data_IF_485870234809
#
_entry.id   IF_485870234809
#
_cell.length_a   1.000
_cell.length_b   1.000
_cell.length_c   1.000
_cell.angle_alpha   90.00
_cell.angle_beta   90.00
_cell.angle_gamma   90.00
#
_symmetry.space_group_name_H-M   'P 1'
#
loop_
_entity.id
_entity.type
_entity.pdbx_description
1 polymer ?
#
# COMPACT_ATOMS: atom_id res chain seq x y z
N UNK A 1 -6.57 15.30 -0.33
CA UNK A 1 -7.50 14.23 0.07
C UNK A 1 -6.70 13.22 -1.01
N UNK A 2 -6.57 11.63 -0.31
CA UNK A 2 -5.67 11.16 -1.45
C UNK A 2 -6.25 10.46 -2.77
N UNK A 3 -5.34 10.78 -3.71
CA UNK A 3 -5.15 10.77 -5.63
C UNK A 3 -5.59 8.98 -5.68
N UNK A 4 -6.38 8.34 -6.15
CA UNK A 4 -6.31 7.09 -6.91
C UNK A 4 -6.84 7.25 -8.18
N UNK A 5 -6.41 6.49 -9.28
CA UNK A 5 -6.61 6.45 -10.76
C UNK A 5 -6.63 4.53 -10.97
N UNK A 6 -7.01 4.49 -12.38
CA UNK A 6 -6.87 3.49 -12.83
C UNK A 6 -5.87 3.56 -14.05
N UNK A 7 -4.80 2.72 -14.05
CA UNK A 7 -3.95 2.58 -14.85
C UNK A 7 -3.51 3.05 -16.07
N UNK A 8 -2.83 3.45 -17.23
CA UNK A 8 -2.79 2.99 -18.62
C UNK A 8 -1.95 1.50 -18.27
N UNK A 9 -1.52 1.66 -19.95
CA UNK A 9 -0.53 -0.06 -20.59
C UNK A 9 0.10 0.72 -21.52
N UNK A 10 0.97 2.12 -20.62
CA UNK A 10 2.05 2.06 -21.22
C UNK A 10 3.30 1.57 -20.74
N UNK A 11 3.98 1.30 -21.64
CA UNK A 11 5.81 1.04 -21.25
C UNK A 11 6.56 1.60 -20.62
N UNK A 12 6.08 3.38 -20.30
CA UNK A 12 6.88 4.39 -19.79
C UNK A 12 7.25 4.09 -17.89
N UNK A 13 8.46 4.37 -17.37
CA UNK A 13 8.86 3.95 -16.35
C UNK A 13 7.55 4.11 -15.76
N UNK A 14 7.77 3.31 -14.57
CA UNK A 14 6.53 2.62 -13.34
C UNK A 14 6.62 3.80 -12.22
N UNK A 15 7.71 4.70 -12.62
CA UNK A 15 7.21 5.54 -11.08
C UNK A 15 6.54 7.11 -11.57
N UNK A 16 6.48 6.66 -13.26
CA UNK A 16 5.38 7.87 -13.67
C UNK A 16 3.74 7.75 -13.98
N UNK A 17 2.82 8.85 -13.48
CA UNK A 17 1.98 8.70 -12.82
C UNK A 17 0.81 7.68 -13.75
N UNK A 18 1.07 7.11 -15.17
CA UNK A 18 0.29 6.46 -15.58
C UNK A 18 -1.00 6.10 -15.65
N UNK A 19 -1.72 7.46 -16.14
CA UNK A 19 -3.40 7.97 -15.15
C UNK A 19 -3.93 7.72 -17.10
N UNK A 20 -4.67 7.20 -17.13
CA UNK A 20 -5.39 6.92 -18.15
C UNK A 20 -5.97 8.27 -19.02
N UNK A 21 -6.20 8.17 -20.04
CA UNK A 21 -6.65 9.67 -21.04
C UNK A 21 -7.82 8.80 -21.86
N UNK A 22 -9.06 9.48 -21.45
CA UNK A 22 -9.39 10.51 -20.07
C UNK A 22 -9.18 9.74 -18.76
N UNK A 23 -8.60 10.98 -17.69
CA UNK A 23 -8.44 10.46 -16.43
C UNK A 23 -9.81 9.24 -15.99
N UNK A 24 -9.52 8.27 -15.38
CA UNK A 24 -10.65 7.31 -14.70
C UNK A 24 -10.25 7.16 -13.25
N UNK A 25 -10.58 8.37 -12.16
CA UNK A 25 -10.73 8.66 -11.45
C UNK A 25 -11.02 7.20 -10.14
N UNK A 26 -10.05 6.39 -9.15
CA UNK A 26 -11.25 5.49 -8.52
C UNK A 26 -10.81 6.57 -6.63
N UNK A 27 -12.50 6.34 -6.68
CA UNK A 27 -12.71 6.71 -5.34
C UNK A 27 -12.45 6.01 -3.75
N UNK A 28 -12.11 6.70 -2.46
CA UNK A 28 -12.42 6.50 -1.24
C UNK A 28 -12.63 5.24 -1.45
N UNK A 29 -14.48 5.36 -1.33
CA UNK A 29 -15.79 4.36 -1.68
C UNK A 29 -15.20 3.28 -2.31
N UNK A 30 -14.78 3.39 -3.19
CA UNK A 30 -14.52 2.25 -4.17
C UNK A 30 -13.07 1.05 -3.58
N UNK A 31 -12.09 2.03 -3.09
CA UNK A 31 -10.75 1.15 -2.32
C UNK A 31 -11.50 0.92 -0.88
N UNK A 32 -12.31 0.98 -0.40
CA UNK A 32 -13.22 0.78 0.71
C UNK A 32 -13.96 -0.56 0.70
N UNK A 33 -14.23 -1.03 -0.49
CA UNK A 33 -15.18 -1.95 -1.38
C UNK A 33 -13.84 -3.16 -1.73
N UNK A 34 -12.77 -2.40 -1.57
CA UNK A 34 -11.74 -3.73 -2.29
C UNK A 34 -10.89 -3.62 -0.59
N UNK A 35 -11.93 -3.15 0.67
CA UNK A 35 -10.82 -3.76 1.91
C UNK A 35 -9.67 -2.15 2.40
N UNK A 36 -9.45 -2.10 1.28
CA UNK A 36 -8.38 -1.05 1.67
C UNK A 36 -9.31 0.41 2.19
N UNK A 37 -8.14 0.38 3.48
CA UNK A 37 -8.49 1.71 4.78
C UNK A 37 -7.59 2.54 4.39
N UNK A 38 -8.20 4.08 4.48
CA UNK A 38 -7.13 5.02 4.20
C UNK A 38 -7.54 6.13 5.60
N UNK A 39 -6.34 6.53 5.94
CA UNK A 39 -6.55 7.89 7.30
C UNK A 39 -5.28 9.37 6.69
N UNK A 40 -6.14 10.53 7.30
CA UNK A 40 -4.84 11.13 7.22
C UNK A 40 -4.37 11.50 8.58
N UNK A 41 -3.08 11.54 9.11
CA UNK A 41 -2.61 12.21 10.40
C UNK A 41 -1.34 13.12 9.97
N UNK A 42 -1.14 13.94 11.10
CA UNK A 42 0.24 14.72 11.20
C UNK A 42 1.43 13.82 10.97
N UNK A 43 2.14 14.07 10.12
CA UNK A 43 3.31 12.99 10.18
C UNK A 43 4.65 14.02 10.82
N UNK A 44 4.40 14.97 11.39
CA UNK A 44 5.31 15.89 12.19
C UNK A 44 5.20 15.54 13.38
N UNK A 45 4.30 14.67 14.28
CA UNK A 45 4.15 14.37 15.18
C UNK A 45 4.04 13.14 15.83
N UNK A 46 4.33 12.16 14.53
CA UNK A 46 4.05 10.81 14.64
C UNK A 46 4.84 9.67 15.87
N UNK A 47 5.40 10.83 16.71
CA UNK A 47 6.22 10.37 17.42
C UNK A 47 5.29 10.32 19.14
N UNK A 48 4.69 10.82 18.98
CA UNK A 48 4.08 11.21 20.34
C UNK A 48 2.26 11.65 20.00
N UNK A 49 1.84 11.62 18.68
CA UNK A 49 0.62 11.96 18.09
C UNK A 49 -0.82 10.64 18.73
N UNK A 50 -1.63 11.24 19.19
CA UNK A 50 -2.61 10.63 20.06
C UNK A 50 -3.35 10.15 19.86
N UNK A 51 -3.50 10.42 18.38
CA UNK A 51 -4.68 9.87 17.27
C UNK A 51 -3.97 8.47 16.52
N UNK A 52 -2.67 8.54 16.05
CA UNK A 52 -1.94 7.20 15.64
C UNK A 52 -2.24 6.51 17.00
N UNK A 53 -1.76 6.81 18.16
CA UNK A 53 -1.94 5.66 19.28
C UNK A 53 -3.58 5.23 19.25
N UNK A 54 -4.66 6.18 19.23
CA UNK A 54 -5.67 5.62 19.72
C UNK A 54 -6.17 4.47 18.17
N UNK A 55 -5.55 4.55 16.85
CA UNK A 55 -5.57 3.54 16.19
C UNK A 55 -5.23 2.75 16.19
N UNK A 56 -3.65 2.72 16.82
CA UNK A 56 -2.79 1.45 17.16
C UNK A 56 -3.85 0.75 18.00
N UNK A 57 -4.31 1.43 18.93
CA UNK A 57 -4.40 0.58 20.33
C UNK A 57 -6.40 -0.36 19.47
N UNK A 58 -6.77 0.67 18.91
CA UNK A 58 -8.15 0.04 18.21
C UNK A 58 -8.04 -1.02 17.18
N UNK A 59 -7.32 -1.39 16.56
CA UNK A 59 -6.55 -1.94 15.12
C UNK A 59 -5.38 -3.01 15.50
N UNK A 60 -4.82 -3.05 17.15
CA UNK A 60 -4.04 -3.75 17.90
C UNK A 60 -2.65 -3.72 16.88
N UNK A 61 -1.94 -3.00 16.18
CA UNK A 61 -1.07 -2.64 15.99
C UNK A 61 -0.12 -2.64 17.00
N UNK A 62 0.13 -3.69 17.38
CA UNK A 62 0.87 -3.86 18.48
C UNK A 62 3.09 -3.28 18.10
N UNK A 63 3.07 -3.38 16.89
CA UNK A 63 4.28 -2.94 16.44
C UNK A 63 4.66 -2.48 15.71
N UNK A 64 5.85 -1.62 15.30
CA UNK A 64 6.24 -0.79 14.63
C UNK A 64 7.80 -0.78 14.09
N UNK A 65 8.21 -0.15 12.80
CA UNK A 65 9.63 0.46 12.78
C UNK A 65 9.21 1.31 11.43
N UNK A 66 10.66 2.10 11.55
CA UNK A 66 10.53 3.07 10.46
C UNK A 66 11.81 2.74 9.31
N UNK A 67 10.88 2.47 7.79
CA UNK A 67 11.72 2.43 6.74
C UNK A 67 11.75 3.57 6.11
N UNK A 68 13.15 3.96 5.46
CA UNK A 68 13.85 4.86 4.65
C UNK A 68 14.01 4.26 3.12
N UNK A 69 13.18 4.31 2.24
CA UNK A 69 13.80 3.81 0.80
C UNK A 69 13.93 5.01 -0.04
N UNK A 70 15.08 5.23 -0.31
CA UNK A 70 16.08 6.15 -0.99
C UNK A 70 17.45 5.23 -1.50
N UNK A 71 18.17 5.27 -2.58
CA UNK A 71 19.12 4.82 -3.24
C UNK A 71 20.50 4.23 -2.24
N UNK A 72 20.67 5.55 -1.38
CA UNK A 72 21.85 5.27 -1.06
C UNK A 72 21.86 4.97 0.67
N UNK A 73 20.54 5.23 1.50
CA UNK A 73 20.47 4.38 2.55
C UNK A 73 19.42 3.34 2.94
N UNK A 74 19.13 2.71 1.82
CA UNK A 74 18.18 1.38 1.91
C UNK A 74 19.33 -0.26 1.54
N UNK A 75 20.08 -0.46 2.35
CA UNK A 75 20.73 -1.88 2.25
C UNK A 75 20.23 -2.73 1.09
N UNK A 76 21.01 -2.91 0.36
CA UNK A 76 20.13 -4.07 -0.96
C UNK A 76 19.32 -2.97 -1.88
N UNK A 77 19.05 -1.75 -1.99
CA UNK A 77 18.02 -1.13 -2.36
C UNK A 77 17.65 -1.61 -3.71
N UNK A 78 18.41 -1.80 -5.37
CA UNK A 78 18.04 -2.21 -6.14
C UNK A 78 17.91 -3.82 -5.98
N UNK A 79 17.51 -4.64 -5.16
CA UNK A 79 16.96 -5.53 -5.09
C UNK A 79 15.76 -5.30 -4.40
N UNK A 80 15.79 -4.97 -3.28
CA UNK A 80 14.62 -4.69 -2.83
C UNK A 80 13.32 -3.91 -3.67
N UNK A 81 13.38 -2.65 -4.13
CA UNK A 81 12.98 -1.92 -4.77
C UNK A 81 11.92 -3.24 -6.00
N UNK A 82 13.09 -4.12 -6.25
CA UNK A 82 12.56 -4.68 -7.40
C UNK A 82 11.35 -6.30 -6.93
N UNK A 83 11.54 -6.67 -5.73
CA UNK A 83 10.76 -7.05 -4.96
C UNK A 83 9.06 -6.26 -4.77
N UNK A 84 9.37 -5.34 -4.31
CA UNK A 84 8.51 -4.21 -3.66
C UNK A 84 7.51 -3.93 -5.12
N UNK A 85 8.20 -3.96 -5.99
CA UNK A 85 7.23 -3.71 -7.65
C UNK A 85 6.53 -5.20 -8.34
N UNK A 86 7.62 -6.31 -8.31
CA UNK A 86 6.78 -7.58 -8.30
C UNK A 86 5.33 -7.51 -7.49
N UNK A 87 4.21 -8.30 -8.12
CA UNK A 87 2.81 -8.85 -8.42
C UNK A 87 2.93 -9.39 -6.69
N UNK A 88 2.56 -9.03 -5.76
CA UNK A 88 2.43 -10.04 -4.87
C UNK A 88 1.05 -10.08 -3.75
N UNK A 89 1.14 -10.89 -2.54
CA UNK A 89 0.55 -10.46 -1.70
C UNK A 89 1.20 -10.60 0.09
N UNK A 90 0.31 -10.39 0.89
CA UNK A 90 0.62 -10.95 2.28
C UNK A 90 -0.25 -11.96 3.18
N UNK A 91 0.42 -12.56 4.10
CA UNK A 91 -1.04 -12.97 4.92
C UNK A 91 -1.35 -12.66 6.09
N UNK A 92 -0.53 -11.35 5.98
CA UNK A 92 -1.37 -10.02 7.14
C UNK A 92 -1.64 -9.11 6.27
N UNK A 93 -1.95 -8.25 7.18
CA UNK A 93 -2.11 -6.96 6.19
C UNK A 93 -1.26 -5.87 6.37
N UNK A 94 -0.81 -4.98 5.38
CA UNK A 94 -0.03 -4.00 4.92
C UNK A 94 -0.01 -2.94 5.14
N UNK A 95 0.28 -2.58 6.93
CA UNK A 95 -0.09 -1.32 7.09
C UNK A 95 1.43 -0.04 6.80
N UNK A 96 0.94 0.96 6.66
CA UNK A 96 1.96 2.10 6.12
C UNK A 96 1.32 3.54 6.36
N UNK A 97 2.37 4.28 6.98
CA UNK A 97 2.26 5.59 7.14
C UNK A 97 3.29 6.41 6.94
N UNK A 98 2.81 7.12 5.84
CA UNK A 98 3.74 8.18 5.06
C UNK A 98 4.50 8.85 5.99
N UNK A 99 5.42 9.39 6.28
CA UNK A 99 5.83 10.30 7.27
C UNK A 99 7.29 11.07 6.11
N UNK A 100 7.60 10.89 5.23
CA UNK A 100 8.22 12.06 4.43
C UNK A 100 8.19 11.45 2.99
N UNK A 101 8.47 12.53 2.17
CA UNK A 101 8.12 11.59 0.85
C UNK A 101 6.60 11.07 0.34
N UNK A 102 7.14 10.30 -0.92
CA UNK A 102 5.80 9.98 -1.23
C UNK A 102 5.94 8.57 -2.34
N UNK A 103 5.35 8.01 -3.00
CA UNK A 103 5.48 6.85 -3.75
C UNK A 103 3.87 6.33 -4.04
N UNK A 104 3.88 4.74 -5.00
CA UNK A 104 3.02 4.51 -5.27
C UNK A 104 1.82 2.83 -4.91
N UNK A 105 1.34 2.94 -4.28
CA UNK A 105 0.69 1.76 -4.25
C UNK A 105 -0.24 1.07 -5.01
N UNK A 106 -0.14 -0.04 -6.19
CA UNK A 106 -0.79 -0.21 -6.67
C UNK A 106 -1.72 -1.68 -6.12
N UNK A 107 -3.15 -1.51 -6.43
CA UNK A 107 -4.18 -2.64 -6.25
C UNK A 107 -4.72 -3.33 -7.73
N UNK A 108 -5.24 -4.38 -7.37
CA UNK A 108 -6.38 -4.84 -8.07
C UNK A 108 -7.71 -4.68 -7.56
N UNK A 109 -8.31 -4.53 -8.73
CA UNK A 109 -9.69 -4.04 -8.69
C UNK A 109 -11.01 -5.80 -8.53
N UNK A 110 -11.96 -5.60 -8.88
CA UNK A 110 -12.54 -6.79 -9.22
C UNK A 110 -12.09 -7.09 -10.29
N UNK A 111 -12.57 -6.37 -11.30
CA UNK A 111 -12.04 -6.80 -12.54
C UNK A 111 -10.62 -7.38 -12.81
N UNK A 112 -9.71 -7.12 -11.89
CA UNK A 112 -8.28 -7.70 -12.25
C UNK A 112 -7.21 -6.19 -12.99
N UNK A 113 -8.33 -5.57 -13.11
CA UNK A 113 -7.46 -4.04 -13.03
C UNK A 113 -6.56 -3.09 -11.83
N UNK A 114 -5.35 -2.86 -12.67
CA UNK A 114 -4.82 -1.98 -11.68
C UNK A 114 -5.19 -0.20 -11.27
N UNK A 115 -5.47 -0.38 -10.18
CA UNK A 115 -5.77 1.45 -9.09
C UNK A 115 -4.33 1.61 -8.73
N UNK A 116 -4.04 2.82 -9.47
CA UNK A 116 -2.73 3.27 -8.56
C UNK A 116 -2.91 4.62 -7.60
N UNK A 117 -2.45 4.11 -6.16
CA UNK A 117 -2.80 4.95 -5.29
C UNK A 117 -1.63 5.31 -4.67
N UNK A 118 -1.83 7.56 -5.23
CA UNK A 118 -0.84 8.30 -4.81
C UNK A 118 -0.75 8.16 -2.80
N UNK A 119 0.07 7.82 -2.29
CA UNK A 119 0.60 8.46 -1.19
C UNK A 119 1.69 8.93 -0.77
N UNK A 120 1.21 10.09 0.19
CA UNK A 120 2.44 11.46 0.25
C UNK A 120 2.38 11.51 1.85
N UNK A 121 3.23 12.12 2.70
CA UNK A 121 3.39 12.60 4.03
C UNK A 121 2.61 12.62 4.56
N UNK A 122 1.91 12.12 5.72
CA UNK A 122 0.63 12.24 6.49
C UNK A 122 -0.23 11.32 6.07
N UNK A 123 -0.22 10.30 4.77
CA UNK A 123 -1.30 9.54 4.23
C UNK A 123 -0.92 8.12 4.76
N UNK A 124 -1.83 7.12 6.05
CA UNK A 124 -1.87 5.63 5.85
C UNK A 124 -2.82 5.08 5.31
N UNK A 125 -2.13 3.82 4.95
CA UNK A 125 -2.85 3.13 4.29
C UNK A 125 -2.94 1.41 4.64
N UNK A 126 -4.26 0.89 4.57
CA UNK A 126 -3.96 -0.36 5.01
C UNK A 126 -4.66 -1.65 4.05
N UNK A 127 -3.70 -2.46 3.42
CA UNK A 127 -4.25 -3.17 1.96
C UNK A 127 -4.74 -4.64 2.65
N UNK A 128 -5.76 -5.18 2.70
CA UNK A 128 -6.05 -6.13 3.86
C UNK A 128 -5.16 -7.58 2.99
N UNK A 129 -4.71 -8.43 4.37
CA UNK A 129 -4.50 -9.79 3.83
C UNK A 129 -5.34 -10.43 2.16
N UNK A 130 -4.49 -10.98 1.75
CA UNK A 130 -4.85 -11.42 0.07
C UNK A 130 -5.47 -10.36 -0.58
N UNK A 131 -4.70 -9.08 -0.85
CA UNK A 131 -5.20 -8.88 -1.76
C UNK A 131 -3.71 -8.18 -2.58
N UNK A 132 -3.90 -8.27 -4.11
CA UNK A 132 -2.42 -8.23 -5.02
C UNK A 132 -2.03 -7.03 -5.32
N UNK A 133 -1.15 -6.51 -4.63
CA UNK A 133 -0.47 -5.22 -4.78
C UNK A 133 0.96 -5.43 -5.29
N UNK A 134 1.18 -4.47 -5.16
CA UNK A 134 2.80 -3.77 -5.72
C UNK A 134 3.04 -2.09 -4.76
N UNK A 135 4.13 -1.99 -5.01
CA UNK A 135 4.92 -0.60 -4.07
C UNK A 135 6.06 -0.14 -5.04
N UNK A 136 5.87 1.24 -5.56
CA UNK A 136 6.65 2.11 -6.48
C UNK A 136 7.18 3.09 -5.94
N UNK A 137 8.21 3.25 -6.18
CA UNK A 137 8.64 5.28 -5.56
C UNK A 137 7.77 5.93 -6.65
N UNK A 138 7.34 7.36 -6.56
CA UNK A 138 7.61 8.29 -8.08
C UNK A 138 8.94 8.70 -8.58
N UNK A 139 8.58 9.71 -9.22
CA UNK A 139 9.54 10.27 -9.59
C UNK A 139 10.62 11.06 -8.95
N UNK A 140 9.84 11.10 -7.59
CA UNK A 140 10.59 11.83 -6.53
C UNK A 140 12.04 10.80 -5.80
N UNK A 141 11.78 9.73 -6.26
CA UNK A 141 13.02 8.38 -5.35
C UNK A 141 13.12 8.69 -4.17
N UNK A 142 12.11 8.96 -3.01
CA UNK A 142 12.72 9.01 -1.83
C UNK A 142 10.86 8.82 -0.62
N UNK A 143 11.04 8.06 -0.33
CA UNK A 143 9.98 7.51 1.26
C UNK A 143 10.74 7.32 1.93
N UNK A 144 9.81 7.77 3.78
CA UNK A 144 10.23 7.28 4.60
C UNK A 144 8.81 6.69 5.18
N UNK A 145 8.78 5.72 5.37
CA UNK A 145 7.51 5.00 5.85
C UNK A 145 7.80 4.29 7.23
N UNK A 146 6.73 4.79 8.22
CA UNK A 146 6.30 3.85 9.36
C UNK A 146 5.63 2.81 8.59
N UNK A 147 5.75 1.68 9.04
CA UNK A 147 5.24 0.28 8.94
C UNK A 147 4.63 -0.31 10.50
N UNK A 148 3.44 -1.13 10.19
CA UNK A 148 2.32 -1.33 11.69
C UNK A 148 1.92 -2.57 11.32
N UNK A 149 2.08 -2.92 12.58
CA UNK A 149 1.85 -5.16 12.15
C UNK A 149 0.84 -4.82 13.65
N UNK A 150 0.01 -5.73 13.25
CA UNK A 150 -0.46 -6.87 14.31
C UNK A 150 0.29 -8.14 14.87
N UNK A 151 0.80 -8.39 16.07
CA UNK A 151 2.03 -8.93 16.63
C UNK A 151 3.06 -9.00 16.15
N UNK A 152 4.10 -9.94 16.12
CA UNK A 152 5.40 -9.57 15.49
C UNK A 152 5.24 -9.81 13.67
N UNK A 153 5.87 -8.99 12.78
CA UNK A 153 5.58 -8.96 11.87
C UNK A 153 6.11 -10.07 10.87
N UNK A 154 5.28 -10.59 10.00
CA UNK A 154 5.90 -11.20 9.23
C UNK A 154 5.99 -10.52 7.48
N UNK A 155 7.02 -10.35 6.92
CA UNK A 155 7.18 -9.61 5.76
C UNK A 155 6.97 -10.70 4.28
N UNK A 156 6.89 -11.69 4.86
CA UNK A 156 7.11 -12.34 3.50
C UNK A 156 6.15 -12.19 2.23
N UNK A 157 6.72 -11.48 0.79
CA UNK A 157 5.48 -11.56 -0.12
C UNK A 157 5.32 -12.58 -0.96
N UNK A 158 4.25 -13.20 -1.23
CA UNK A 158 3.91 -14.46 -2.18
C UNK A 158 3.57 -13.71 -3.53
N UNK A 159 4.61 -13.38 -4.38
CA UNK A 159 4.56 -13.17 -6.21
C UNK A 159 3.40 -14.32 -6.79
N UNK A 160 2.67 -13.55 -7.40
CA UNK A 160 1.49 -14.06 -8.20
C UNK A 160 2.34 -15.26 -9.12
N UNK A 161 1.19 -15.73 -9.26
CA UNK A 161 0.58 -16.57 -8.98
C UNK A 161 0.06 -16.79 -7.57
N UNK A 162 -0.56 -16.63 -6.78
CA UNK A 162 -0.60 -17.26 -4.73
C UNK A 162 -2.02 -17.68 -4.70
N UNK A 163 -2.81 -17.85 -5.21
CA UNK A 163 -4.43 -18.29 -5.23
C UNK A 163 -4.61 -19.17 -4.53
N UNK A 164 -3.57 -19.96 -3.84
CA UNK A 164 -4.12 -21.65 -2.96
C UNK A 164 -3.75 -20.69 -1.49
N UNK A 165 -3.37 -19.52 -1.18
CA UNK A 165 -3.64 -19.52 0.30
C UNK A 165 -4.74 -19.28 0.91
N UNK A 166 -4.80 -19.41 2.29
CA UNK A 166 -6.31 -18.76 3.01
C UNK A 166 -6.36 -17.50 3.08
N UNK A 167 -5.34 -16.89 3.41
CA UNK A 167 -5.97 -15.39 2.76
C UNK A 167 -6.27 -14.68 2.16
N UNK A 168 -5.76 -15.04 0.94
CA UNK A 168 -6.40 -14.66 -0.51
C UNK A 168 -8.13 -15.59 -0.93
N UNK A 169 -8.07 -16.69 -0.11
CA UNK A 169 -9.32 -17.19 -0.38
C UNK A 169 -10.41 -16.47 0.61
N UNK A 170 -10.35 -16.27 0.95
CA UNK A 170 -11.28 -15.32 2.34
C UNK A 170 -11.32 -14.08 1.88
N UNK A 171 -10.01 -13.02 1.35
CA UNK A 171 -9.98 -11.61 0.66
C UNK A 171 -10.89 -11.90 -0.69
N UNK A 172 -11.46 -13.00 -1.50
CA UNK A 172 -12.10 -13.15 -2.71
C UNK A 172 -13.03 -13.49 -2.25
N UNK A 173 -13.60 -14.19 -1.17
CA UNK A 173 -15.09 -14.10 -0.09
C UNK A 173 -15.57 -12.93 -0.16
N UNK A 174 -15.07 -11.93 1.06
CA UNK A 174 -15.24 -10.76 0.95
C UNK A 174 -15.32 -9.85 -0.19
N UNK A 175 -14.82 -9.98 -1.27
CA UNK A 175 -15.07 -9.26 -2.44
C UNK A 175 -16.15 -9.29 -2.79
N UNK A 176 -16.78 -10.45 -3.15
CA UNK A 176 -17.90 -11.62 -2.79
C UNK A 176 -19.37 -10.51 -2.42
N UNK A 177 -18.97 -10.81 -0.95
CA UNK A 177 -19.96 -10.57 0.35
C UNK A 177 -20.40 -9.03 -0.50
N UNK A 178 -19.49 -7.70 -0.50
CA UNK A 178 -19.13 -6.39 -0.91
C UNK A 178 -19.89 -5.90 -2.64
N UNK A 179 -20.32 -7.25 -2.97
CA UNK A 179 -20.53 -6.86 -4.57
C UNK A 179 -22.10 -6.30 -4.41
#
# INVERSE_FOLDING_TARGET
MVEAWYMDESPEDQRAPHRLQPNRAASLDLLRRLGVTYRRLDADNYETDPVLKEIRTAENYSWMDIITIQKDKLPNYEEKIKTFYEEHLHLDDEIRYILDGSGYFDVRDKDDKWIQIFMEKGDMITLPAGIYHRFTLDENNYVKAMRLFVGEPVWTAYNRPADDFPARKQYVKFLAEEA
#
